data_IF_777556630960
#
_entry.id   IF_777556630960
#
_cell.length_a   1.000
_cell.length_b   1.000
_cell.length_c   1.000
_cell.angle_alpha   90.00
_cell.angle_beta   90.00
_cell.angle_gamma   90.00
#
_symmetry.space_group_name_H-M   'P 1'
#
loop_
_entity.id
_entity.type
_entity.pdbx_description
1 polymer ?
#
# COMPACT_ATOMS: atom_id res chain seq x y z
N UNK A 1 14.93 9.37 -5.26
CA UNK A 1 13.78 9.65 -6.10
C UNK A 1 13.14 10.25 -5.11
N UNK A 2 12.24 11.14 -5.71
CA UNK A 2 11.39 12.31 -5.00
C UNK A 2 10.04 10.98 -4.55
N UNK A 3 9.42 11.17 -3.89
CA UNK A 3 8.12 10.67 -3.22
C UNK A 3 6.92 11.00 -4.28
N UNK A 4 7.12 12.27 -4.53
CA UNK A 4 5.94 12.57 -5.64
C UNK A 4 6.10 11.66 -6.64
N UNK A 5 7.05 11.84 -7.30
CA UNK A 5 7.29 10.65 -8.55
C UNK A 5 6.95 9.21 -8.51
N UNK A 6 6.92 8.85 -7.57
CA UNK A 6 6.73 6.99 -7.35
C UNK A 6 4.73 7.21 -7.11
N UNK A 7 4.68 8.22 -5.89
CA UNK A 7 3.11 8.52 -5.81
C UNK A 7 1.97 8.35 -7.33
N UNK A 8 2.87 9.49 -8.04
CA UNK A 8 1.99 9.06 -9.55
C UNK A 8 2.41 8.28 -10.27
N UNK A 9 3.62 7.53 -10.15
CA UNK A 9 4.08 6.15 -11.30
C UNK A 9 3.00 5.29 -10.84
N UNK A 10 2.08 4.80 -9.55
CA UNK A 10 1.44 3.96 -8.97
C UNK A 10 0.72 3.63 -9.71
N UNK A 11 -0.28 4.94 -10.25
CA UNK A 11 -1.82 4.78 -10.58
C UNK A 11 -1.83 4.54 -11.62
N UNK A 12 -0.79 5.00 -12.83
CA UNK A 12 -0.69 4.30 -14.47
C UNK A 12 -0.36 2.73 -14.32
N UNK A 13 0.43 2.44 -13.12
CA UNK A 13 1.03 0.88 -13.27
C UNK A 13 0.04 0.15 -12.39
N UNK A 14 -0.82 0.41 -11.69
CA UNK A 14 -1.86 -0.33 -11.05
C UNK A 14 -3.45 -0.32 -12.39
N UNK A 15 -3.20 0.80 -13.34
CA UNK A 15 -4.56 0.74 -13.97
C UNK A 15 -3.51 -0.38 -14.96
N UNK A 16 -2.04 -0.47 -15.37
CA UNK A 16 -1.82 -1.36 -16.59
C UNK A 16 -2.18 -2.53 -15.92
N UNK A 17 -1.60 -3.30 -14.86
CA UNK A 17 -2.11 -4.44 -13.98
C UNK A 17 -3.02 -4.80 -13.88
N UNK A 18 -4.44 -3.68 -14.27
CA UNK A 18 -5.71 -4.34 -14.14
C UNK A 18 -6.50 -4.50 -15.28
N UNK A 19 -5.75 -3.83 -16.56
CA UNK A 19 -6.23 -3.99 -17.82
C UNK A 19 -5.28 -5.53 -18.33
N UNK A 20 -4.22 -5.69 -17.64
CA UNK A 20 -3.37 -7.01 -18.37
C UNK A 20 -3.90 -8.01 -17.47
N UNK A 21 -4.34 -7.97 -16.28
CA UNK A 21 -4.41 -8.85 -15.54
C UNK A 21 -3.04 -9.87 -14.76
N UNK A 22 -2.26 -9.29 -15.54
CA UNK A 22 -0.64 -9.77 -14.55
C UNK A 22 -1.13 -9.93 -13.46
N UNK A 23 -0.28 -10.98 -12.77
CA UNK A 23 0.11 -11.10 -11.22
C UNK A 23 0.86 -10.05 -10.71
N UNK A 24 0.57 -9.23 -9.96
CA UNK A 24 1.71 -8.06 -9.36
C UNK A 24 2.24 -8.43 -7.80
N UNK A 25 3.22 -8.92 -7.07
CA UNK A 25 3.63 -9.66 -6.15
C UNK A 25 4.44 -8.78 -5.40
N UNK A 26 3.76 -8.23 -3.99
CA UNK A 26 4.76 -7.82 -3.21
C UNK A 26 5.51 -8.79 -2.44
N UNK A 27 6.83 -8.20 -2.56
CA UNK A 27 7.24 -8.81 -1.67
C UNK A 27 8.72 -8.00 -0.84
N UNK A 28 9.86 -8.40 0.33
CA UNK A 28 9.97 -7.55 0.79
C UNK A 28 9.95 -6.41 1.43
N UNK A 29 10.23 -5.24 1.75
CA UNK A 29 9.73 -4.24 1.98
C UNK A 29 8.84 -3.46 1.12
N UNK A 30 7.65 -3.14 1.55
CA UNK A 30 6.52 -2.45 0.55
C UNK A 30 6.73 -1.14 1.34
N UNK A 31 6.84 -0.05 1.01
CA UNK A 31 6.91 1.35 1.88
C UNK A 31 6.11 2.06 1.30
N UNK A 32 5.60 2.93 2.14
CA UNK A 32 4.60 3.43 1.74
C UNK A 32 3.72 3.97 0.65
N UNK A 33 4.24 4.68 -0.53
CA UNK A 33 3.70 4.65 -2.13
C UNK A 33 3.45 3.50 -2.76
N UNK A 34 4.79 2.18 -2.10
CA UNK A 34 4.50 0.86 -2.81
C UNK A 34 3.23 0.40 -2.36
N UNK A 35 2.67 0.59 -1.04
CA UNK A 35 1.38 0.53 -0.81
C UNK A 35 -0.01 0.62 -1.86
N UNK A 36 0.62 1.78 -2.40
CA UNK A 36 -0.49 1.56 -3.24
C UNK A 36 -0.70 0.56 -4.77
N UNK A 37 -0.13 -0.56 -4.63
CA UNK A 37 -0.15 -1.62 -5.42
C UNK A 37 -1.12 -2.20 -5.10
N UNK A 38 -1.57 -2.58 -3.54
CA UNK A 38 -2.58 -2.97 -2.66
C UNK A 38 -3.98 -3.02 -3.71
N UNK A 39 -4.03 -2.04 -4.36
CA UNK A 39 -5.46 -1.43 -5.73
C UNK A 39 -5.25 -2.38 -6.45
N UNK A 40 -4.14 -3.24 -6.96
CA UNK A 40 -4.29 -4.18 -8.28
C UNK A 40 -4.86 -5.41 -7.97
N UNK A 41 -5.76 -5.37 -8.79
CA UNK A 41 -7.10 -6.46 -8.39
C UNK A 41 -6.23 -8.07 -8.26
N UNK A 42 -5.04 -7.99 -9.31
CA UNK A 42 -4.77 -9.14 -9.66
C UNK A 42 -3.39 -9.17 -8.38
N UNK A 43 -3.58 -8.95 -7.49
CA UNK A 43 -2.20 -8.71 -6.31
C UNK A 43 -2.60 -9.73 -5.09
N UNK A 44 -0.82 -10.26 -5.42
CA UNK A 44 -0.72 -11.45 -4.03
C UNK A 44 0.33 -10.73 -3.10
N UNK A 45 0.65 -11.71 -1.81
CA UNK A 45 1.19 -10.74 -0.36
C UNK A 45 2.52 -11.78 -0.24
N UNK A 46 3.39 -11.64 -0.27
CA UNK A 46 4.62 -12.95 -0.01
C UNK A 46 4.34 -12.53 1.50
N UNK A 47 4.19 -13.91 2.03
CA UNK A 47 4.35 -13.96 3.67
C UNK A 47 6.02 -13.23 4.38
N UNK A 48 6.27 -13.02 3.86
CA UNK A 48 7.52 -12.52 4.09
C UNK A 48 7.71 -11.01 4.08
N UNK A 49 6.83 -10.42 3.23
CA UNK A 49 7.05 -9.07 3.34
C UNK A 49 6.60 -8.38 4.52
N UNK A 50 7.57 -7.15 4.43
CA UNK A 50 7.19 -6.46 5.12
C UNK A 50 6.05 -5.03 4.69
N UNK A 51 4.89 -4.78 5.01
CA UNK A 51 4.55 -3.53 4.53
C UNK A 51 4.35 -2.08 5.57
N UNK A 52 5.09 -0.78 4.84
CA UNK A 52 5.21 -0.27 6.21
C UNK A 52 4.52 1.14 5.52
N UNK A 53 3.43 1.29 6.53
CA UNK A 53 2.31 2.74 6.72
C UNK A 53 2.31 3.96 7.04
N UNK A 54 2.40 4.86 6.47
CA UNK A 54 2.61 6.37 6.94
C UNK A 54 1.41 7.12 6.19
N UNK A 55 1.32 8.38 6.94
CA UNK A 55 0.63 9.25 6.32
C UNK A 55 1.07 9.48 4.95
N UNK A 56 0.37 10.09 3.83
CA UNK A 56 0.78 10.60 2.87
C UNK A 56 1.10 12.16 3.09
N UNK A 57 2.33 12.37 1.92
CA UNK A 57 3.32 13.35 1.71
C UNK A 57 3.15 13.82 0.73
N UNK A 58 3.88 15.51 0.05
CA UNK A 58 3.76 16.09 -0.59
C UNK A 58 5.42 16.05 -0.86
N UNK A 59 5.82 16.78 -1.69
CA UNK A 59 7.43 16.59 -2.04
C UNK A 59 8.32 17.56 -1.31
N UNK A 60 7.83 18.37 -0.11
CA UNK A 60 8.55 18.70 0.81
C UNK A 60 8.13 17.84 2.20
N UNK A 61 8.04 16.78 1.90
CA UNK A 61 7.28 15.71 3.29
C UNK A 61 6.78 16.13 4.36
N UNK A 62 5.64 17.36 3.60
CA UNK A 62 4.36 17.69 4.56
C UNK A 62 3.82 16.71 4.45
N UNK A 63 2.42 16.37 5.31
CA UNK A 63 1.49 15.49 5.62
C UNK A 63 0.33 16.39 4.59
N UNK A 64 -0.17 15.67 3.45
CA UNK A 64 -1.41 16.08 3.52
C UNK A 64 -2.41 15.13 3.07
N UNK A 65 -3.58 15.81 3.63
CA UNK A 65 -4.91 15.02 3.41
C UNK A 65 -5.49 14.44 2.11
N UNK A 66 -4.95 14.81 1.01
CA UNK A 66 -4.74 14.87 -0.22
C UNK A 66 -4.55 13.40 -0.77
N UNK A 67 -3.79 13.59 0.01
CA UNK A 67 -2.29 11.77 -0.16
C UNK A 67 -2.68 10.86 0.77
N UNK A 68 -2.96 11.16 1.95
CA UNK A 68 -3.36 10.26 2.68
C UNK A 68 -4.34 9.24 2.05
N UNK A 69 -5.76 10.11 1.87
CA UNK A 69 -7.20 9.93 1.20
C UNK A 69 -6.91 9.27 -0.04
N UNK A 70 -5.27 9.29 -0.44
CA UNK A 70 -5.69 8.68 -2.04
C UNK A 70 -4.76 7.28 -1.89
N UNK A 71 -3.98 6.95 -0.65
CA UNK A 71 -3.56 6.09 0.29
C UNK A 71 -4.73 5.13 0.75
N UNK A 72 -5.38 5.52 1.12
CA UNK A 72 -6.77 4.98 2.03
C UNK A 72 -7.60 4.28 0.98
N UNK A 73 -7.44 4.90 0.00
CA UNK A 73 -8.62 4.49 -1.28
C UNK A 73 -8.50 3.31 -2.00
N UNK A 74 -6.70 3.03 -1.58
CA UNK A 74 -5.81 1.65 -2.40
C UNK A 74 -6.18 0.51 -1.46
N UNK A 75 -6.73 0.89 -0.35
CA UNK A 75 -6.83 -0.25 1.02
C UNK A 75 -8.29 -0.67 0.75
N UNK A 76 -8.71 -2.70 0.60
CA UNK A 76 -9.89 -2.43 1.61
C UNK A 76 -10.20 -2.32 2.33
N UNK A 77 -11.73 -2.43 2.95
CA UNK A 77 -12.36 -1.71 3.98
C UNK A 77 -11.59 -2.34 5.37
N UNK A 78 -11.45 -3.64 5.18
CA UNK A 78 -10.72 -4.08 6.64
C UNK A 78 -9.26 -3.72 7.28
N UNK A 79 -8.53 -3.30 5.84
CA UNK A 79 -7.12 -3.09 6.51
C UNK A 79 -7.19 -1.16 6.73
N UNK A 80 -8.26 -0.60 6.01
CA UNK A 80 -8.53 0.94 6.19
C UNK A 80 -8.95 1.29 7.27
N UNK A 81 -9.71 0.50 8.12
CA UNK A 81 -10.30 0.75 9.25
C UNK A 81 -9.03 0.28 10.21
N UNK A 82 -8.43 -0.65 10.45
CA UNK A 82 -7.41 -0.73 10.82
C UNK A 82 -6.03 0.38 10.73
N UNK A 83 -5.84 0.55 9.88
CA UNK A 83 -4.85 1.69 10.25
C UNK A 83 -5.53 3.39 10.24
N UNK A 84 -6.93 3.70 10.16
CA UNK A 84 -7.43 4.36 10.50
C UNK A 84 -7.58 4.50 12.58
N UNK A 85 -8.01 3.38 13.17
CA UNK A 85 -7.69 3.27 14.10
C UNK A 85 -7.07 3.00 15.01
N UNK A 86 -5.74 2.49 14.37
CA UNK A 86 -4.06 2.60 15.10
C UNK A 86 -3.61 3.69 14.83
N UNK A 87 -4.13 5.36 13.65
CA UNK A 87 -3.72 6.79 13.98
C UNK A 87 -2.58 5.70 12.98
N UNK A 88 -2.06 5.23 12.65
CA UNK A 88 -1.16 4.59 11.02
C UNK A 88 -0.83 5.20 10.13
N UNK A 89 -1.57 6.51 9.97
CA UNK A 89 -1.52 7.28 8.83
C UNK A 89 -1.89 8.96 8.97
N UNK A 90 -1.27 9.40 10.56
CA UNK A 90 -1.67 10.75 10.95
C UNK A 90 -0.20 11.06 10.97
N UNK A 91 1.40 10.12 10.71
CA UNK A 91 2.48 10.77 11.08
C UNK A 91 3.47 9.69 9.83
N UNK A 92 4.54 10.60 9.96
CA UNK A 92 5.11 9.74 9.04
C UNK A 92 6.61 8.95 9.55
N UNK A 93 5.86 8.27 10.64
CA UNK A 93 6.80 7.24 10.62
C UNK A 93 6.16 6.12 10.88
N UNK A 94 7.04 5.18 10.15
CA UNK A 94 6.64 3.71 9.77
C UNK A 94 5.91 2.68 10.66
N UNK A 95 4.66 2.37 10.15
CA UNK A 95 4.26 1.59 10.70
C UNK A 95 3.85 -0.15 9.93
N UNK A 96 4.77 -0.79 10.65
CA UNK A 96 5.05 -2.67 9.66
C UNK A 96 3.47 -3.03 10.01
N UNK A 97 3.36 -3.78 9.40
CA UNK A 97 2.37 -4.84 8.97
C UNK A 97 2.59 -6.13 8.50
N UNK A 98 2.77 -7.09 8.72
CA UNK A 98 3.40 -8.64 8.20
C UNK A 98 3.10 -9.12 7.07
N UNK A 99 3.33 -9.60 5.97
CA UNK A 99 2.79 -10.00 5.05
C UNK A 99 1.77 -11.20 5.41
N UNK A 100 2.12 -11.99 6.55
CA UNK A 100 1.04 -12.83 7.60
C UNK A 100 -0.16 -12.23 7.93
N UNK A 101 -0.18 -11.22 8.29
CA UNK A 101 -1.09 -10.54 8.91
C UNK A 101 -2.05 -9.90 7.64
N UNK A 102 -1.33 -9.58 6.92
CA UNK A 102 -1.90 -8.86 5.60
C UNK A 102 -3.17 -10.02 4.74
N UNK A 103 -2.07 -11.37 5.03
CA UNK A 103 -3.28 -12.26 4.11
C UNK A 103 -4.15 -12.90 5.27
N UNK A 104 -3.87 -12.72 6.54
CA UNK A 104 -4.67 -13.76 7.54
C UNK A 104 -5.79 -12.84 8.32
N UNK A 105 -5.51 -11.38 8.51
CA UNK A 105 -6.81 -10.59 8.81
C UNK A 105 -7.15 -9.54 7.79
N UNK A 106 -6.64 -9.10 6.63
CA UNK A 106 -6.59 -8.40 5.92
C UNK A 106 -7.27 -9.00 4.70
N UNK A 107 -7.66 -10.76 4.51
CA UNK A 107 -7.89 -10.93 3.61
C UNK A 107 -7.32 -10.80 1.99
N UNK A 108 -6.06 -10.79 1.81
CA UNK A 108 -5.00 -11.01 0.95
C UNK A 108 -4.78 -11.87 0.53
N UNK A 109 -4.47 -12.46 -0.32
CA UNK A 109 -4.31 -13.41 -1.35
C UNK A 109 -2.75 -13.42 -1.06
N UNK A 110 -1.98 -14.67 -0.37
CA UNK A 110 -0.76 -15.06 -0.54
C UNK A 110 -0.45 -15.32 -1.53
N UNK A 111 0.99 -15.21 -2.37
CA UNK A 111 2.04 -15.42 -3.35
C UNK A 111 2.10 -16.79 -3.62
N UNK A 112 2.20 -17.13 -5.27
CA UNK A 112 2.28 -18.64 -5.00
C UNK A 112 3.83 -18.87 -4.74
N UNK A 113 3.74 -20.07 -4.34
CA UNK A 113 5.65 -20.25 -3.71
C UNK A 113 5.97 -20.70 -5.16
#
# INVERSE_FOLDING_TARGET
MAWAAIFRASIPWSRKYNQSGELFQIEGHCRSACTLFLAIRNVCIDRNATLLFQAGHNRQREMTNSATSHMLGAYNAALREHVIAKHYMETLAFHAIFGREMIQKFGHRACPK
#
